data_IF_373391887677
#
_entry.id   IF_373391887677
#
_cell.length_a   1.000
_cell.length_b   1.000
_cell.length_c   1.000
_cell.angle_alpha   90.00
_cell.angle_beta   90.00
_cell.angle_gamma   90.00
#
_symmetry.space_group_name_H-M   'P 1'
#
loop_
_entity.id
_entity.type
_entity.pdbx_description
1 polymer ?
2 non-polymer ?
3 water ?
#
# COMPACT_ATOMS: atom_id res chain seq x y z
N UNK A 9 17.92 3.24 8.64
CA UNK A 9 17.64 4.07 9.86
C UNK A 9 16.73 5.24 9.52
N UNK A 10 15.51 4.90 9.18
CA UNK A 10 14.56 5.86 8.64
C UNK A 10 13.87 6.66 9.68
N UNK A 11 14.04 6.32 10.96
CA UNK A 11 13.22 6.93 12.01
C UNK A 11 14.06 7.46 13.15
N UNK A 12 15.29 7.90 12.83
CA UNK A 12 16.17 8.44 13.86
C UNK A 12 15.53 9.55 14.67
N UNK A 13 15.43 9.32 15.98
CA UNK A 13 14.86 10.27 16.96
C UNK A 13 13.37 10.61 16.76
N UNK A 14 12.69 9.92 15.86
CA UNK A 14 11.26 10.08 15.73
C UNK A 14 10.57 9.45 16.93
N UNK A 15 9.51 10.10 17.39
CA UNK A 15 8.78 9.63 18.60
C UNK A 15 7.53 8.92 18.13
N UNK A 16 7.42 7.65 18.53
CA UNK A 16 6.36 6.76 18.07
C UNK A 16 5.58 6.17 19.25
N UNK A 17 4.25 6.12 19.15
CA UNK A 17 3.45 5.30 20.03
C UNK A 17 2.92 4.12 19.25
N UNK A 18 3.05 2.94 19.83
CA UNK A 18 2.41 1.73 19.31
C UNK A 18 1.45 1.23 20.34
N UNK A 19 0.15 1.21 20.05
CA UNK A 19 -0.80 0.60 20.97
C UNK A 19 -0.91 -0.90 20.65
N UNK A 20 -1.43 -1.68 21.57
CA UNK A 20 -1.39 -3.13 21.45
C UNK A 20 0.03 -3.63 21.28
N UNK A 21 0.96 -3.03 22.00
CA UNK A 21 2.36 -3.20 21.69
C UNK A 21 3.06 -4.35 22.36
N UNK A 22 2.35 -5.09 23.18
CA UNK A 22 3.00 -6.11 24.02
C UNK A 22 3.11 -7.45 23.34
N UNK A 23 2.43 -7.62 22.21
CA UNK A 23 2.47 -8.88 21.49
C UNK A 23 2.20 -8.70 19.99
N UNK A 24 2.37 -9.79 19.25
CA UNK A 24 2.11 -9.90 17.83
C UNK A 24 2.60 -8.76 16.95
N UNK A 25 1.66 -8.20 16.21
CA UNK A 25 1.96 -7.13 15.27
C UNK A 25 2.52 -5.90 16.00
N UNK A 26 1.91 -5.52 17.12
CA UNK A 26 2.37 -4.35 17.86
C UNK A 26 3.81 -4.54 18.33
N UNK A 27 4.11 -5.71 18.87
CA UNK A 27 5.46 -6.02 19.34
C UNK A 27 6.49 -5.93 18.21
N UNK A 28 6.18 -6.57 17.09
CA UNK A 28 7.07 -6.58 15.93
C UNK A 28 7.28 -5.18 15.40
N UNK A 29 6.20 -4.39 15.38
CA UNK A 29 6.28 -3.02 14.89
C UNK A 29 7.15 -2.14 15.80
N UNK A 30 6.91 -2.21 17.10
CA UNK A 30 7.76 -1.46 18.01
C UNK A 30 9.23 -1.85 17.87
N UNK A 31 9.50 -3.15 17.77
CA UNK A 31 10.89 -3.60 17.62
C UNK A 31 11.51 -3.05 16.34
N UNK A 32 10.72 -3.02 15.27
CA UNK A 32 11.21 -2.52 13.98
C UNK A 32 11.56 -1.02 14.05
N UNK A 33 10.65 -0.25 14.67
CA UNK A 33 10.89 1.20 14.90
C UNK A 33 12.15 1.44 15.77
N UNK A 34 12.32 0.62 16.80
CA UNK A 34 13.53 0.73 17.64
C UNK A 34 14.80 0.45 16.83
N UNK A 35 14.80 -0.59 16.00
CA UNK A 35 15.91 -0.90 15.08
C UNK A 35 16.30 0.30 14.23
N UNK A 36 15.30 1.06 13.83
CA UNK A 36 15.51 2.18 12.93
C UNK A 36 15.64 3.50 13.64
N UNK A 37 15.88 3.48 14.95
CA UNK A 37 16.35 4.68 15.66
C UNK A 37 15.31 5.48 16.38
N UNK A 38 14.05 5.03 16.34
CA UNK A 38 12.96 5.73 16.99
C UNK A 38 12.98 5.65 18.52
N UNK A 39 12.33 6.63 19.16
CA UNK A 39 12.00 6.55 20.57
C UNK A 39 10.58 6.05 20.65
N UNK A 40 10.39 4.86 21.20
CA UNK A 40 9.12 4.19 21.09
C UNK A 40 8.47 4.05 22.46
N UNK A 41 7.20 4.40 22.50
CA UNK A 41 6.36 4.17 23.67
C UNK A 41 5.39 3.05 23.31
N UNK A 42 5.42 1.98 24.09
CA UNK A 42 4.54 0.84 23.94
C UNK A 42 3.38 0.94 24.91
N UNK A 43 2.14 0.86 24.41
CA UNK A 43 0.93 0.94 25.20
C UNK A 43 0.17 -0.39 25.05
N UNK A 44 -0.29 -0.95 26.15
CA UNK A 44 -1.09 -2.15 26.11
C UNK A 44 -1.78 -2.32 27.47
N UNK A 45 -2.78 -3.21 27.50
CA UNK A 45 -3.48 -3.53 28.76
C UNK A 45 -2.53 -4.04 29.84
N UNK A 46 -1.47 -4.73 29.42
CA UNK A 46 -0.39 -5.15 30.33
C UNK A 46 0.84 -5.50 29.52
N UNK A 47 1.97 -5.60 30.20
CA UNK A 47 3.24 -5.94 29.57
C UNK A 47 3.29 -7.46 29.35
N UNK A 63 12.35 0.65 24.92
CA UNK A 63 10.98 1.14 24.70
C UNK A 63 10.18 1.33 26.00
N UNK A 64 9.68 2.54 26.23
CA UNK A 64 8.91 2.85 27.43
C UNK A 64 7.55 2.19 27.37
N UNK A 65 7.19 1.44 28.41
CA UNK A 65 5.87 0.83 28.47
C UNK A 65 4.93 1.65 29.34
N UNK A 66 3.77 2.00 28.77
CA UNK A 66 2.73 2.68 29.51
C UNK A 66 1.44 1.87 29.44
N UNK A 67 1.02 1.36 30.60
CA UNK A 67 -0.20 0.55 30.68
C UNK A 67 -1.37 1.44 30.31
N UNK A 68 -2.16 1.03 29.31
CA UNK A 68 -3.25 1.86 28.80
C UNK A 68 -4.41 1.00 28.34
N UNK A 69 -5.61 1.33 28.80
CA UNK A 69 -6.86 0.79 28.23
C UNK A 69 -7.28 1.74 27.11
N UNK A 70 -7.16 1.34 25.83
CA UNK A 70 -7.42 2.24 24.70
C UNK A 70 -8.87 2.66 24.56
N UNK A 71 -9.77 1.93 25.22
CA UNK A 71 -11.17 2.30 25.21
C UNK A 71 -11.55 3.40 26.23
N UNK A 72 -10.58 3.78 27.06
CA UNK A 72 -10.76 4.77 28.12
C UNK A 72 -10.10 6.09 27.71
N UNK A 73 -10.93 7.09 27.47
CA UNK A 73 -10.39 8.37 27.00
C UNK A 73 -9.38 9.04 27.92
N UNK A 74 -9.60 8.96 29.24
CA UNK A 74 -8.62 9.51 30.15
C UNK A 74 -7.27 8.80 30.02
N UNK A 75 -7.28 7.48 29.87
CA UNK A 75 -6.03 6.71 29.70
C UNK A 75 -5.27 7.06 28.40
N UNK A 76 -6.02 7.24 27.32
CA UNK A 76 -5.44 7.56 26.02
C UNK A 76 -4.83 8.94 26.11
N UNK A 77 -5.57 9.88 26.71
CA UNK A 77 -5.04 11.25 26.82
C UNK A 77 -3.76 11.28 27.66
N UNK A 78 -3.75 10.50 28.76
CA UNK A 78 -2.58 10.39 29.60
C UNK A 78 -1.39 9.77 28.88
N UNK A 79 -1.63 8.74 28.09
CA UNK A 79 -0.60 8.14 27.24
C UNK A 79 0.08 9.15 26.33
N UNK A 80 -0.74 9.93 25.62
CA UNK A 80 -0.19 10.90 24.71
C UNK A 80 0.52 12.04 25.48
N UNK A 81 -0.05 12.48 26.60
CA UNK A 81 0.57 13.55 27.37
C UNK A 81 1.95 13.14 27.89
N UNK A 82 2.03 11.89 28.38
CA UNK A 82 3.27 11.40 28.98
C UNK A 82 4.35 11.23 27.91
N UNK A 83 3.96 10.79 26.72
CA UNK A 83 4.90 10.66 25.60
C UNK A 83 5.50 12.05 25.25
N UNK A 84 4.62 13.04 25.16
CA UNK A 84 5.04 14.38 24.86
C UNK A 84 5.89 14.97 25.99
N UNK A 85 5.50 14.72 27.24
CA UNK A 85 6.31 15.19 28.34
C UNK A 85 7.72 14.55 28.34
N UNK A 86 7.80 13.27 28.05
CA UNK A 86 9.08 12.58 28.05
C UNK A 86 9.97 12.94 26.88
N UNK A 87 9.38 12.94 25.68
CA UNK A 87 10.16 13.04 24.46
C UNK A 87 9.96 14.32 23.67
N UNK A 88 9.00 15.16 24.06
CA UNK A 88 8.84 16.49 23.46
C UNK A 88 7.79 16.68 22.38
N UNK A 89 7.35 15.57 21.78
CA UNK A 89 6.48 15.64 20.60
C UNK A 89 5.97 14.22 20.32
N UNK A 90 5.07 14.08 19.33
CA UNK A 90 4.61 12.73 18.88
C UNK A 90 4.64 12.70 17.37
N UNK A 91 5.60 12.01 16.78
CA UNK A 91 5.71 12.00 15.32
C UNK A 91 4.75 11.03 14.61
N UNK A 92 4.60 9.85 15.19
CA UNK A 92 3.88 8.74 14.58
C UNK A 92 3.02 8.03 15.64
N UNK A 93 1.76 7.77 15.28
CA UNK A 93 0.86 6.97 16.10
C UNK A 93 0.50 5.73 15.27
N UNK A 94 0.74 4.54 15.84
CA UNK A 94 0.24 3.29 15.28
C UNK A 94 -0.85 2.81 16.20
N UNK A 95 -2.08 3.02 15.76
CA UNK A 95 -3.25 2.67 16.56
C UNK A 95 -3.66 1.25 16.19
N UNK A 96 -3.20 0.31 17.02
CA UNK A 96 -3.21 -1.11 16.71
C UNK A 96 -3.89 -2.00 17.74
N UNK A 97 -4.06 -1.54 18.97
CA UNK A 97 -4.77 -2.40 19.93
C UNK A 97 -6.03 -3.04 19.34
N UNK A 98 -6.23 -4.31 19.61
CA UNK A 98 -7.46 -4.92 19.17
C UNK A 98 -7.66 -6.34 19.62
N UNK A 99 -8.90 -6.67 19.98
CA UNK A 99 -9.27 -8.01 20.39
C UNK A 99 -9.99 -8.78 19.27
N UNK A 100 -9.86 -10.10 19.34
CA UNK A 100 -10.56 -11.01 18.46
C UNK A 100 -11.31 -11.95 19.39
N UNK A 101 -12.60 -11.77 19.51
CA UNK A 101 -13.47 -12.63 20.38
C UNK A 101 -14.87 -12.44 19.86
N UNK A 102 -15.28 -13.32 18.97
CA UNK A 102 -16.38 -12.95 18.14
C UNK A 102 -17.21 -14.17 17.93
N UNK A 103 -18.25 -14.04 17.14
CA UNK A 103 -19.16 -15.13 16.92
C UNK A 103 -20.14 -14.76 15.79
N UNK A 104 -20.79 -15.76 15.17
CA UNK A 104 -21.94 -15.42 14.33
C UNK A 104 -22.93 -14.63 15.16
N UNK A 105 -23.68 -13.76 14.51
CA UNK A 105 -24.55 -12.84 15.26
C UNK A 105 -25.54 -13.53 16.24
N UNK A 106 -26.00 -14.72 15.88
CA UNK A 106 -26.98 -15.40 16.74
C UNK A 106 -26.37 -15.88 18.05
N UNK A 107 -25.04 -16.00 18.08
CA UNK A 107 -24.30 -16.37 19.27
C UNK A 107 -23.53 -15.21 19.93
N UNK A 108 -23.56 -14.04 19.30
CA UNK A 108 -22.74 -12.92 19.74
C UNK A 108 -23.51 -12.09 20.71
N UNK A 109 -23.18 -12.19 22.00
CA UNK A 109 -23.81 -11.41 23.05
C UNK A 109 -23.50 -9.91 22.93
N UNK A 110 -24.42 -9.10 23.43
CA UNK A 110 -24.29 -7.65 23.40
C UNK A 110 -22.97 -7.18 24.03
N UNK A 111 -22.57 -7.79 25.13
CA UNK A 111 -21.33 -7.33 25.81
C UNK A 111 -20.08 -7.67 24.99
N UNK A 112 -20.12 -8.79 24.28
CA UNK A 112 -19.01 -9.16 23.38
C UNK A 112 -18.93 -8.22 22.18
N UNK A 113 -20.07 -7.92 21.56
CA UNK A 113 -20.16 -6.91 20.51
C UNK A 113 -19.57 -5.61 21.05
N UNK A 114 -20.06 -5.17 22.21
CA UNK A 114 -19.65 -3.87 22.69
C UNK A 114 -18.15 -3.79 23.00
N UNK A 115 -17.60 -4.86 23.58
CA UNK A 115 -16.19 -4.87 23.94
C UNK A 115 -15.32 -4.73 22.67
N UNK A 116 -15.70 -5.45 21.63
CA UNK A 116 -14.96 -5.34 20.35
C UNK A 116 -15.08 -3.96 19.74
N UNK A 117 -16.28 -3.39 19.77
CA UNK A 117 -16.45 -2.04 19.24
C UNK A 117 -15.64 -1.06 20.08
N UNK A 118 -15.73 -1.17 21.41
CA UNK A 118 -15.03 -0.25 22.30
C UNK A 118 -13.52 -0.26 22.03
N UNK A 119 -12.91 -1.44 21.97
CA UNK A 119 -11.47 -1.48 21.82
C UNK A 119 -11.04 -1.24 20.38
N UNK A 120 -11.65 -1.96 19.43
CA UNK A 120 -11.15 -2.00 18.04
C UNK A 120 -11.59 -0.82 17.18
N UNK A 121 -12.67 -0.15 17.57
CA UNK A 121 -13.16 1.00 16.83
C UNK A 121 -13.04 2.28 17.66
N UNK A 122 -13.70 2.33 18.81
CA UNK A 122 -13.64 3.54 19.62
C UNK A 122 -12.21 3.80 20.08
N UNK A 123 -11.46 2.74 20.36
CA UNK A 123 -10.05 2.90 20.73
C UNK A 123 -9.20 3.59 19.67
N UNK A 124 -9.50 3.30 18.41
CA UNK A 124 -8.82 3.91 17.32
C UNK A 124 -9.25 5.39 17.22
N UNK A 125 -10.55 5.68 17.32
CA UNK A 125 -11.02 7.07 17.40
C UNK A 125 -10.28 7.85 18.49
N UNK A 126 -10.17 7.27 19.67
CA UNK A 126 -9.56 8.02 20.77
C UNK A 126 -8.07 8.26 20.54
N UNK A 127 -7.36 7.21 20.16
CA UNK A 127 -5.93 7.35 19.84
C UNK A 127 -5.71 8.36 18.70
N UNK A 128 -6.53 8.27 17.66
CA UNK A 128 -6.42 9.16 16.52
C UNK A 128 -6.74 10.60 16.96
N UNK A 129 -7.80 10.77 17.78
CA UNK A 129 -8.24 12.12 18.14
C UNK A 129 -7.12 12.86 18.87
N UNK A 130 -6.54 12.22 19.87
CA UNK A 130 -5.58 12.90 20.71
C UNK A 130 -4.21 12.94 20.08
N UNK A 131 -3.92 12.00 19.17
CA UNK A 131 -2.70 12.13 18.34
C UNK A 131 -2.81 13.33 17.42
N UNK A 132 -3.98 13.50 16.79
CA UNK A 132 -4.19 14.61 15.87
C UNK A 132 -4.10 15.94 16.57
N UNK A 133 -4.62 16.03 17.80
CA UNK A 133 -4.48 17.29 18.55
C UNK A 133 -3.01 17.65 18.70
N UNK A 134 -2.21 16.68 19.12
CA UNK A 134 -0.75 16.94 19.26
C UNK A 134 -0.09 17.26 17.92
N UNK A 135 -0.45 16.50 16.92
CA UNK A 135 0.16 16.69 15.59
C UNK A 135 -0.18 18.07 15.01
N UNK A 136 -1.43 18.49 15.17
CA UNK A 136 -1.79 19.85 14.73
C UNK A 136 -0.98 20.91 15.50
N UNK A 137 -0.82 20.71 16.80
CA UNK A 137 -0.09 21.67 17.59
C UNK A 137 1.36 21.81 17.13
N UNK A 138 1.98 20.69 16.79
CA UNK A 138 3.40 20.67 16.45
C UNK A 138 3.67 20.86 14.93
N UNK A 139 2.61 20.92 14.13
CA UNK A 139 2.72 21.24 12.71
C UNK A 139 2.75 20.09 11.73
N UNK A 140 2.51 18.87 12.19
CA UNK A 140 2.37 17.75 11.28
C UNK A 140 2.59 16.43 12.00
N UNK A 141 2.41 15.34 11.27
CA UNK A 141 2.62 14.01 11.81
C UNK A 141 1.99 12.95 10.94
N UNK A 142 2.10 11.68 11.39
CA UNK A 142 1.63 10.57 10.60
C UNK A 142 0.94 9.52 11.50
N UNK A 143 -0.22 9.05 11.03
CA UNK A 143 -1.00 8.05 11.74
C UNK A 143 -1.08 6.85 10.83
N UNK A 144 -0.87 5.66 11.41
CA UNK A 144 -1.20 4.39 10.76
C UNK A 144 -2.20 3.69 11.65
N UNK A 145 -3.40 3.43 11.13
CA UNK A 145 -4.39 2.68 11.86
C UNK A 145 -4.29 1.21 11.46
N UNK A 146 -4.57 0.34 12.39
CA UNK A 146 -4.61 -1.09 12.04
C UNK A 146 -6.01 -1.46 11.60
N UNK A 147 -6.16 -1.63 10.29
CA UNK A 147 -7.38 -2.19 9.70
C UNK A 147 -7.20 -3.72 9.65
N UNK A 148 -7.72 -4.33 8.59
CA UNK A 148 -7.75 -5.77 8.45
C UNK A 148 -8.23 -6.05 7.03
N UNK A 149 -8.01 -7.28 6.56
CA UNK A 149 -8.82 -7.78 5.47
C UNK A 149 -10.31 -7.60 5.77
N UNK A 150 -10.66 -7.65 7.05
CA UNK A 150 -12.05 -7.49 7.46
C UNK A 150 -12.51 -6.05 7.56
N UNK A 151 -11.67 -5.12 7.13
CA UNK A 151 -12.13 -3.80 6.72
C UNK A 151 -12.80 -3.80 5.34
N UNK A 152 -12.67 -4.91 4.61
CA UNK A 152 -13.07 -5.02 3.19
C UNK A 152 -13.98 -6.17 2.93
N UNK A 153 -13.73 -7.31 3.55
CA UNK A 153 -14.57 -8.51 3.37
C UNK A 153 -15.04 -9.10 4.69
N UNK A 154 -16.25 -9.67 4.70
CA UNK A 154 -16.71 -10.37 5.89
C UNK A 154 -16.20 -11.79 5.90
N UNK A 155 -16.62 -12.54 6.90
CA UNK A 155 -16.29 -13.99 7.00
C UNK A 155 -17.23 -14.57 8.03
N UNK A 156 -17.55 -15.87 7.89
CA UNK A 156 -18.38 -16.53 8.86
C UNK A 156 -17.82 -16.31 10.28
N UNK A 157 -18.68 -15.90 11.19
CA UNK A 157 -18.33 -15.75 12.63
C UNK A 157 -17.51 -14.51 12.98
N UNK A 158 -17.22 -13.68 12.00
CA UNK A 158 -16.42 -12.48 12.21
C UNK A 158 -17.38 -11.33 12.12
N UNK A 159 -18.18 -11.13 13.15
CA UNK A 159 -19.29 -10.13 13.14
C UNK A 159 -18.83 -8.81 13.71
N UNK A 160 -18.59 -8.72 15.01
CA UNK A 160 -18.17 -7.44 15.60
C UNK A 160 -16.82 -6.95 15.09
N UNK A 161 -15.92 -7.88 14.82
CA UNK A 161 -14.59 -7.48 14.39
C UNK A 161 -14.62 -6.87 12.98
N UNK A 162 -15.42 -7.47 12.09
CA UNK A 162 -15.59 -6.90 10.77
C UNK A 162 -16.25 -5.51 10.81
N UNK A 163 -17.26 -5.36 11.69
CA UNK A 163 -17.92 -4.07 11.83
C UNK A 163 -16.88 -3.03 12.30
N UNK A 164 -16.10 -3.39 13.32
CA UNK A 164 -15.08 -2.49 13.90
C UNK A 164 -14.09 -2.08 12.82
N UNK A 165 -13.59 -3.06 12.08
CA UNK A 165 -12.58 -2.79 11.07
C UNK A 165 -13.08 -2.01 9.83
N UNK A 166 -14.32 -2.25 9.43
CA UNK A 166 -14.97 -1.44 8.43
C UNK A 166 -15.04 0.00 8.90
N UNK A 167 -15.34 0.16 10.19
CA UNK A 167 -15.37 1.47 10.78
C UNK A 167 -13.98 2.12 10.75
N UNK A 168 -12.95 1.38 11.09
CA UNK A 168 -11.59 1.91 11.08
C UNK A 168 -11.20 2.42 9.68
N UNK A 169 -11.55 1.66 8.65
CA UNK A 169 -11.26 2.09 7.26
C UNK A 169 -11.89 3.46 6.96
N UNK A 170 -13.19 3.62 7.24
CA UNK A 170 -13.84 4.88 6.90
C UNK A 170 -13.34 6.03 7.77
N UNK A 171 -13.10 5.75 9.05
CA UNK A 171 -12.50 6.74 9.92
C UNK A 171 -11.19 7.23 9.37
N UNK A 172 -10.37 6.30 8.90
CA UNK A 172 -9.08 6.62 8.30
C UNK A 172 -9.25 7.57 7.09
N UNK A 173 -10.25 7.27 6.25
CA UNK A 173 -10.51 8.08 5.08
C UNK A 173 -10.93 9.50 5.42
N UNK A 174 -11.87 9.65 6.34
CA UNK A 174 -12.32 11.01 6.72
C UNK A 174 -11.15 11.79 7.32
N UNK A 175 -10.33 11.14 8.15
CA UNK A 175 -9.20 11.81 8.76
C UNK A 175 -8.19 12.30 7.73
N UNK A 176 -7.95 11.45 6.75
CA UNK A 176 -7.05 11.82 5.66
C UNK A 176 -7.54 13.05 4.91
N UNK A 177 -8.86 13.15 4.74
CA UNK A 177 -9.47 14.29 4.08
C UNK A 177 -9.41 15.57 4.93
N UNK A 178 -9.76 15.49 6.22
CA UNK A 178 -9.74 16.63 7.06
C UNK A 178 -8.33 17.12 7.35
N UNK A 179 -7.40 16.20 7.55
CA UNK A 179 -6.06 16.53 8.09
C UNK A 179 -4.91 16.45 7.09
N UNK A 180 -5.18 15.83 5.95
CA UNK A 180 -4.29 15.88 4.76
C UNK A 180 -3.80 17.27 4.43
N UNK A 181 -4.70 18.27 4.40
CA UNK A 181 -4.28 19.66 4.16
C UNK A 181 -3.45 20.33 5.30
N UNK A 182 -3.34 19.67 6.45
CA UNK A 182 -2.68 20.16 7.65
C UNK A 182 -1.38 19.39 7.93
N UNK A 183 -0.78 18.84 6.88
CA UNK A 183 0.51 18.19 7.00
C UNK A 183 0.45 16.93 7.87
N UNK A 184 -0.71 16.28 7.91
CA UNK A 184 -0.85 15.00 8.58
C UNK A 184 -1.26 13.98 7.52
N UNK A 185 -0.66 12.80 7.53
CA UNK A 185 -1.17 11.73 6.68
C UNK A 185 -1.75 10.65 7.56
N UNK A 186 -2.85 10.05 7.11
CA UNK A 186 -3.54 9.00 7.83
C UNK A 186 -3.83 7.84 6.87
N UNK A 187 -3.32 6.64 7.19
CA UNK A 187 -3.51 5.46 6.36
C UNK A 187 -3.77 4.25 7.24
N UNK A 188 -4.22 3.16 6.62
CA UNK A 188 -4.48 1.92 7.33
C UNK A 188 -3.70 0.77 6.75
N UNK A 189 -3.12 -0.02 7.62
CA UNK A 189 -2.56 -1.29 7.20
C UNK A 189 -3.62 -2.34 7.38
N UNK A 190 -3.78 -3.22 6.41
CA UNK A 190 -4.82 -4.23 6.45
C UNK A 190 -4.32 -5.68 6.35
N UNK A 191 -3.92 -6.26 7.47
CA UNK A 191 -3.38 -7.62 7.45
C UNK A 191 -4.44 -8.67 7.16
N UNK A 192 -4.03 -9.70 6.43
CA UNK A 192 -4.67 -10.99 6.43
C UNK A 192 -4.41 -11.75 7.70
N UNK A 193 -4.57 -13.07 7.68
CA UNK A 193 -4.30 -13.83 8.88
C UNK A 193 -2.78 -14.00 9.06
N UNK A 194 -2.37 -13.86 10.32
CA UNK A 194 -0.97 -13.82 10.72
C UNK A 194 -0.71 -14.99 11.65
N UNK A 195 0.42 -15.68 11.45
CA UNK A 195 0.76 -16.81 12.30
C UNK A 195 1.49 -16.31 13.55
N UNK A 196 0.84 -16.35 14.70
CA UNK A 196 1.39 -15.82 15.96
C UNK A 196 1.27 -16.84 17.09
N UNK A 203 -4.50 -25.83 16.02
CA UNK A 203 -5.60 -26.67 15.55
C UNK A 203 -5.49 -26.91 14.03
N UNK A 204 -4.50 -27.73 13.67
CA UNK A 204 -4.04 -27.94 12.28
C UNK A 204 -5.09 -27.78 11.18
N UNK A 205 -6.27 -28.39 11.33
CA UNK A 205 -7.30 -28.35 10.28
C UNK A 205 -7.87 -26.93 10.10
N UNK A 206 -8.01 -26.20 11.21
CA UNK A 206 -8.47 -24.81 11.16
C UNK A 206 -7.38 -23.96 10.55
N UNK A 207 -6.13 -24.27 10.84
CA UNK A 207 -5.03 -23.49 10.29
C UNK A 207 -4.96 -23.75 8.79
N UNK A 208 -5.12 -24.99 8.36
CA UNK A 208 -4.98 -25.27 6.93
C UNK A 208 -6.10 -24.62 6.12
N UNK A 209 -7.30 -24.60 6.71
CA UNK A 209 -8.42 -23.90 6.07
C UNK A 209 -8.09 -22.42 5.94
N UNK A 210 -7.51 -21.81 6.99
CA UNK A 210 -7.17 -20.38 6.88
C UNK A 210 -6.11 -20.19 5.79
N UNK A 211 -5.11 -21.08 5.78
CA UNK A 211 -4.05 -20.99 4.81
C UNK A 211 -4.55 -21.10 3.37
N UNK A 212 -5.49 -21.99 3.15
CA UNK A 212 -6.09 -22.19 1.82
C UNK A 212 -6.75 -20.92 1.24
N UNK A 213 -7.14 -20.01 2.10
CA UNK A 213 -7.76 -18.70 1.67
C UNK A 213 -6.73 -17.64 1.26
N UNK A 214 -5.43 -17.91 1.48
CA UNK A 214 -4.35 -16.98 1.15
C UNK A 214 -3.55 -17.54 -0.04
N UNK A 215 -3.69 -16.92 -1.23
CA UNK A 215 -3.04 -17.49 -2.42
C UNK A 215 -1.53 -17.76 -2.29
N UNK A 216 -0.81 -16.95 -1.51
CA UNK A 216 0.62 -17.18 -1.31
C UNK A 216 0.92 -18.49 -0.60
N UNK A 217 -0.07 -19.13 0.01
CA UNK A 217 0.16 -20.52 0.50
C UNK A 217 0.68 -20.63 1.94
N UNK A 218 0.58 -19.53 2.66
CA UNK A 218 0.95 -19.47 4.08
C UNK A 218 0.26 -18.29 4.72
N UNK A 219 0.22 -18.29 6.04
CA UNK A 219 -0.23 -17.11 6.77
C UNK A 219 0.91 -16.09 6.80
N UNK A 220 0.60 -14.82 7.07
CA UNK A 220 1.60 -13.81 7.18
C UNK A 220 2.38 -13.86 8.48
N UNK A 221 3.51 -13.14 8.50
CA UNK A 221 4.24 -12.89 9.73
C UNK A 221 4.00 -11.50 10.28
N UNK A 222 4.08 -11.39 11.61
CA UNK A 222 3.89 -10.10 12.24
C UNK A 222 4.90 -9.10 11.69
N UNK A 223 6.11 -9.58 11.42
CA UNK A 223 7.18 -8.74 10.89
C UNK A 223 6.83 -8.14 9.51
N UNK A 224 6.04 -8.88 8.72
CA UNK A 224 5.61 -8.42 7.42
C UNK A 224 4.61 -7.30 7.53
N UNK A 225 3.76 -7.36 8.57
CA UNK A 225 2.85 -6.24 8.82
C UNK A 225 3.66 -5.05 9.31
N UNK A 226 4.63 -5.28 10.20
CA UNK A 226 5.50 -4.19 10.67
C UNK A 226 6.16 -3.46 9.51
N UNK A 227 6.62 -4.22 8.55
CA UNK A 227 7.32 -3.62 7.39
C UNK A 227 6.40 -2.66 6.68
N UNK A 228 5.13 -3.03 6.55
CA UNK A 228 4.16 -2.15 5.91
C UNK A 228 3.87 -0.90 6.73
N UNK A 229 3.81 -1.06 8.05
CA UNK A 229 3.59 0.07 8.92
C UNK A 229 4.74 1.07 8.75
N UNK A 230 5.98 0.57 8.80
CA UNK A 230 7.12 1.47 8.68
C UNK A 230 7.12 2.18 7.30
N UNK A 231 6.79 1.47 6.24
CA UNK A 231 6.61 2.14 4.93
C UNK A 231 5.63 3.30 5.01
N UNK A 232 4.40 3.00 5.48
CA UNK A 232 3.36 4.04 5.61
C UNK A 232 3.71 5.21 6.54
N UNK A 233 4.53 4.93 7.55
CA UNK A 233 4.96 5.95 8.50
C UNK A 233 6.13 6.79 7.99
N UNK A 234 6.77 6.33 6.91
CA UNK A 234 8.02 6.92 6.41
C UNK A 234 7.80 7.96 5.34
N UNK A 235 8.84 8.77 5.12
CA UNK A 235 8.79 9.72 4.02
C UNK A 235 8.82 9.04 2.65
N UNK A 236 9.03 7.73 2.58
CA UNK A 236 8.83 6.99 1.32
C UNK A 236 7.36 6.99 0.89
N UNK A 237 6.46 7.20 1.84
CA UNK A 237 5.02 7.23 1.58
C UNK A 237 4.48 8.64 1.64
N UNK A 238 5.31 9.61 1.28
CA UNK A 238 4.97 11.03 1.41
C UNK A 238 3.72 11.49 0.67
N UNK A 239 3.29 10.78 -0.36
CA UNK A 239 2.00 11.16 -1.01
C UNK A 239 0.92 10.09 -0.81
N UNK A 240 1.14 9.17 0.12
CA UNK A 240 0.12 8.13 0.46
C UNK A 240 -0.71 8.64 1.62
N UNK A 241 -1.99 8.83 1.37
CA UNK A 241 -2.88 9.38 2.37
C UNK A 241 -4.27 8.85 2.12
N UNK A 242 -4.96 8.47 3.18
CA UNK A 242 -6.29 7.92 3.04
C UNK A 242 -6.34 6.52 2.49
N UNK A 243 -5.22 5.83 2.38
CA UNK A 243 -5.13 4.54 1.69
C UNK A 243 -5.22 3.38 2.68
N UNK A 244 -5.67 2.23 2.18
CA UNK A 244 -5.61 0.95 2.88
C UNK A 244 -4.62 0.10 2.16
N UNK A 245 -3.55 -0.37 2.84
CA UNK A 245 -2.54 -1.22 2.26
C UNK A 245 -2.78 -2.67 2.73
N UNK A 246 -3.21 -3.50 1.82
CA UNK A 246 -3.48 -4.90 2.16
C UNK A 246 -2.20 -5.68 2.25
N UNK A 247 -2.03 -6.43 3.36
CA UNK A 247 -0.86 -7.29 3.59
C UNK A 247 -1.46 -8.68 3.85
N UNK A 248 -1.89 -9.33 2.78
CA UNK A 248 -2.79 -10.46 2.89
C UNK A 248 -2.53 -11.63 1.98
N UNK A 249 -1.39 -11.61 1.28
CA UNK A 249 -1.02 -12.74 0.44
C UNK A 249 -1.98 -13.00 -0.70
N UNK A 250 -2.87 -12.08 -1.00
CA UNK A 250 -3.89 -12.28 -2.04
C UNK A 250 -5.30 -12.54 -1.57
N UNK A 251 -5.54 -12.55 -0.26
CA UNK A 251 -6.85 -12.98 0.30
C UNK A 251 -8.00 -12.24 -0.32
N UNK A 252 -7.87 -10.93 -0.40
CA UNK A 252 -9.00 -10.09 -0.84
C UNK A 252 -9.08 -9.97 -2.36
N UNK A 253 -8.06 -10.41 -3.06
CA UNK A 253 -7.98 -10.30 -4.51
C UNK A 253 -8.97 -11.22 -5.24
N UNK A 254 -9.42 -12.25 -4.57
CA UNK A 254 -10.34 -13.24 -5.11
C UNK A 254 -11.68 -13.15 -4.40
N UNK B 9 21.22 0.01 -0.11
CA UNK B 9 20.92 -0.49 -1.48
C UNK B 9 20.16 -1.81 -1.51
N UNK B 10 18.83 -1.75 -1.58
CA UNK B 10 17.98 -2.89 -1.46
C UNK B 10 17.89 -3.75 -2.72
N UNK B 11 18.49 -3.33 -3.84
CA UNK B 11 18.28 -4.05 -5.09
C UNK B 11 19.59 -4.39 -5.76
N UNK B 12 20.61 -4.68 -4.96
CA UNK B 12 21.94 -4.91 -5.54
C UNK B 12 21.90 -6.10 -6.46
N UNK B 13 22.27 -5.85 -7.72
CA UNK B 13 22.40 -6.90 -8.77
C UNK B 13 21.08 -7.54 -9.20
N UNK B 14 19.97 -6.99 -8.73
CA UNK B 14 18.67 -7.42 -9.24
C UNK B 14 18.48 -6.89 -10.68
N UNK B 15 17.91 -7.73 -11.54
CA UNK B 15 17.67 -7.34 -12.91
C UNK B 15 16.23 -6.88 -13.05
N UNK B 16 16.09 -5.62 -13.46
CA UNK B 16 14.81 -4.90 -13.50
C UNK B 16 14.51 -4.37 -14.90
N UNK B 17 13.31 -4.62 -15.38
CA UNK B 17 12.78 -3.97 -16.55
C UNK B 17 11.78 -2.93 -16.14
N UNK B 18 11.99 -1.69 -16.62
CA UNK B 18 10.98 -0.63 -16.49
C UNK B 18 10.46 -0.24 -17.87
N UNK B 19 9.16 -0.46 -18.15
CA UNK B 19 8.62 0.00 -19.41
C UNK B 19 8.11 1.46 -19.21
N UNK B 20 7.98 2.20 -20.30
CA UNK B 20 7.71 3.65 -20.21
C UNK B 20 8.80 4.36 -19.42
N UNK B 21 10.02 3.87 -19.54
CA UNK B 21 11.09 4.22 -18.62
C UNK B 21 11.84 5.47 -18.98
N UNK B 22 11.48 6.12 -20.09
CA UNK B 22 12.24 7.26 -20.60
C UNK B 22 11.77 8.58 -20.06
N UNK B 23 10.63 8.62 -19.38
CA UNK B 23 10.12 9.89 -18.83
C UNK B 23 9.25 9.65 -17.59
N UNK B 24 8.87 10.73 -16.91
CA UNK B 24 7.92 10.68 -15.80
C UNK B 24 8.20 9.61 -14.73
N UNK B 25 7.13 8.91 -14.34
CA UNK B 25 7.22 7.89 -13.29
C UNK B 25 8.22 6.82 -13.66
N UNK B 26 8.24 6.40 -14.92
CA UNK B 26 9.17 5.39 -15.34
C UNK B 26 10.63 5.81 -15.17
N UNK B 27 10.94 7.01 -15.58
CA UNK B 27 12.30 7.52 -15.43
C UNK B 27 12.67 7.62 -13.94
N UNK B 28 11.78 8.14 -13.10
CA UNK B 28 12.07 8.25 -11.67
C UNK B 28 12.29 6.86 -11.04
N UNK B 29 11.49 5.92 -11.48
CA UNK B 29 11.61 4.56 -10.94
C UNK B 29 12.89 3.89 -11.40
N UNK B 30 13.22 3.98 -12.70
CA UNK B 30 14.50 3.46 -13.16
C UNK B 30 15.70 4.07 -12.40
N UNK B 31 15.68 5.38 -12.24
CA UNK B 31 16.72 6.06 -11.51
C UNK B 31 16.84 5.56 -10.07
N UNK B 32 15.69 5.30 -9.42
CA UNK B 32 15.70 4.85 -8.03
C UNK B 32 16.29 3.43 -7.98
N UNK B 33 15.94 2.59 -8.95
CA UNK B 33 16.44 1.19 -8.95
C UNK B 33 17.95 1.22 -9.19
N UNK B 34 18.41 2.09 -10.07
CA UNK B 34 19.85 2.22 -10.33
C UNK B 34 20.59 2.66 -9.07
N UNK B 35 20.04 3.64 -8.37
CA UNK B 35 20.62 4.14 -7.11
C UNK B 35 20.75 3.04 -6.07
N UNK B 36 19.82 2.07 -6.08
CA UNK B 36 19.82 0.98 -5.13
C UNK B 36 20.51 -0.29 -5.69
N UNK B 37 21.31 -0.12 -6.74
CA UNK B 37 22.24 -1.15 -7.19
C UNK B 37 21.75 -2.13 -8.24
N UNK B 38 20.56 -1.89 -8.77
CA UNK B 38 19.99 -2.80 -9.74
C UNK B 38 20.63 -2.65 -11.10
N UNK B 39 20.56 -3.72 -11.87
CA UNK B 39 20.84 -3.70 -13.32
C UNK B 39 19.50 -3.41 -14.01
N UNK B 40 19.34 -2.23 -14.58
CA UNK B 40 18.04 -1.79 -15.11
C UNK B 40 18.02 -1.73 -16.63
N UNK B 41 16.95 -2.24 -17.22
CA UNK B 41 16.68 -2.10 -18.62
C UNK B 41 15.46 -1.18 -18.74
N UNK B 42 15.62 -0.08 -19.47
CA UNK B 42 14.56 0.86 -19.77
C UNK B 42 14.01 0.50 -21.15
N UNK B 43 12.70 0.32 -21.24
CA UNK B 43 12.04 0.07 -22.49
C UNK B 43 11.05 1.22 -22.70
N UNK B 44 11.04 1.76 -23.92
CA UNK B 44 10.09 2.80 -24.29
C UNK B 44 10.05 2.90 -25.83
N UNK B 45 9.13 3.70 -26.36
CA UNK B 45 9.05 3.94 -27.80
C UNK B 45 10.27 4.67 -28.32
N UNK B 46 10.87 5.49 -27.47
CA UNK B 46 12.10 6.22 -27.81
C UNK B 46 12.91 6.59 -26.55
N UNK B 47 14.20 6.88 -26.77
CA UNK B 47 15.18 7.35 -25.77
C UNK B 47 14.60 8.29 -24.72
N UNK B 63 22.11 2.57 -17.27
CA UNK B 63 20.91 1.80 -17.67
C UNK B 63 20.92 1.49 -19.18
N UNK B 64 20.45 0.29 -19.53
CA UNK B 64 20.40 -0.14 -20.91
C UNK B 64 19.06 0.19 -21.53
N UNK B 65 19.06 0.87 -22.67
CA UNK B 65 17.79 1.22 -23.32
C UNK B 65 17.47 0.26 -24.46
N UNK B 66 16.25 -0.26 -24.48
CA UNK B 66 15.80 -1.13 -25.54
C UNK B 66 14.47 -0.61 -26.06
N UNK B 67 14.46 -0.10 -27.31
CA UNK B 67 13.23 0.40 -27.94
C UNK B 67 12.23 -0.71 -28.03
N UNK B 68 11.03 -0.44 -27.53
CA UNK B 68 10.01 -1.45 -27.43
C UNK B 68 8.65 -0.78 -27.53
N UNK B 69 7.84 -1.30 -28.44
CA UNK B 69 6.41 -1.00 -28.51
C UNK B 69 5.72 -2.08 -27.65
N UNK B 70 5.27 -1.72 -26.44
CA UNK B 70 4.71 -2.71 -25.53
C UNK B 70 3.41 -3.33 -26.03
N UNK B 71 2.78 -2.72 -27.02
CA UNK B 71 1.58 -3.32 -27.65
C UNK B 71 1.87 -4.45 -28.65
N UNK B 72 3.16 -4.62 -28.98
CA UNK B 72 3.61 -5.56 -29.97
C UNK B 72 4.24 -6.77 -29.30
N UNK B 73 3.58 -7.90 -29.38
CA UNK B 73 4.07 -9.11 -28.67
C UNK B 73 5.50 -9.50 -29.07
N UNK B 74 5.85 -9.41 -30.34
CA UNK B 74 7.22 -9.77 -30.68
C UNK B 74 8.25 -8.84 -30.04
N UNK B 75 7.96 -7.53 -29.97
CA UNK B 75 8.88 -6.56 -29.33
C UNK B 75 9.01 -6.80 -27.84
N UNK B 76 7.91 -7.18 -27.20
CA UNK B 76 7.93 -7.47 -25.77
C UNK B 76 8.74 -8.74 -25.50
N UNK B 77 8.49 -9.79 -26.28
CA UNK B 77 9.28 -11.02 -26.17
C UNK B 77 10.76 -10.72 -26.35
N UNK B 78 11.09 -9.88 -27.35
CA UNK B 78 12.50 -9.57 -27.63
C UNK B 78 13.13 -8.79 -26.48
N UNK B 79 12.36 -7.88 -25.90
CA UNK B 79 12.80 -7.12 -24.72
C UNK B 79 13.24 -8.05 -23.59
N UNK B 80 12.37 -8.99 -23.24
CA UNK B 80 12.67 -9.89 -22.16
C UNK B 80 13.81 -10.83 -22.55
N UNK B 81 13.79 -11.33 -23.79
CA UNK B 81 14.88 -12.23 -24.24
C UNK B 81 16.23 -11.51 -24.16
N UNK B 82 16.28 -10.27 -24.61
CA UNK B 82 17.54 -9.51 -24.62
C UNK B 82 18.02 -9.24 -23.23
N UNK B 83 17.09 -8.93 -22.34
CA UNK B 83 17.42 -8.67 -20.93
C UNK B 83 18.08 -9.94 -20.34
N UNK B 84 17.47 -11.07 -20.59
CA UNK B 84 17.98 -12.34 -20.05
C UNK B 84 19.31 -12.70 -20.68
N UNK B 85 19.46 -12.49 -21.98
CA UNK B 85 20.74 -12.74 -22.62
C UNK B 85 21.85 -11.87 -22.02
N UNK B 86 21.54 -10.60 -21.76
CA UNK B 86 22.54 -9.68 -21.20
C UNK B 86 22.91 -9.87 -19.75
N UNK B 87 21.92 -10.21 -18.94
CA UNK B 87 22.10 -10.24 -17.50
C UNK B 87 21.87 -11.61 -16.84
N UNK B 88 21.35 -12.58 -17.57
CA UNK B 88 21.22 -13.96 -17.09
C UNK B 88 19.90 -14.32 -16.42
N UNK B 89 19.04 -13.32 -16.22
CA UNK B 89 17.79 -13.51 -15.42
C UNK B 89 16.93 -12.25 -15.49
N UNK B 90 15.71 -12.35 -14.96
CA UNK B 90 14.84 -11.18 -14.78
C UNK B 90 14.26 -11.32 -13.40
N UNK B 91 14.50 -10.36 -12.52
CA UNK B 91 13.96 -10.44 -11.16
C UNK B 91 12.65 -9.62 -10.97
N UNK B 92 12.61 -8.43 -11.57
CA UNK B 92 11.51 -7.47 -11.35
C UNK B 92 11.06 -6.87 -12.69
N UNK B 93 9.75 -6.87 -12.94
CA UNK B 93 9.16 -6.15 -14.07
C UNK B 93 8.25 -5.04 -13.53
N UNK B 94 8.48 -3.79 -13.96
CA UNK B 94 7.53 -2.70 -13.71
C UNK B 94 6.87 -2.37 -15.04
N UNK B 95 5.64 -2.85 -15.21
CA UNK B 95 4.88 -2.62 -16.44
C UNK B 95 4.14 -1.31 -16.38
N UNK B 96 4.79 -0.27 -16.88
CA UNK B 96 4.40 1.10 -16.66
C UNK B 96 4.07 1.88 -17.90
N UNK B 97 4.50 1.44 -19.06
CA UNK B 97 4.14 2.17 -20.28
C UNK B 97 2.65 2.58 -20.30
N UNK B 98 2.39 3.80 -20.73
CA UNK B 98 1.02 4.21 -20.90
C UNK B 98 0.92 5.56 -21.56
N UNK B 99 -0.16 5.76 -22.30
CA UNK B 99 -0.51 7.05 -22.85
C UNK B 99 -1.77 7.64 -22.21
N UNK B 100 -1.87 8.95 -22.35
CA UNK B 100 -3.03 9.66 -21.90
C UNK B 100 -3.48 10.51 -23.07
N UNK B 101 -4.54 10.08 -23.72
CA UNK B 101 -4.97 10.71 -24.96
C UNK B 101 -6.43 10.35 -25.07
N UNK B 102 -7.30 11.17 -24.50
CA UNK B 102 -8.63 10.68 -24.18
C UNK B 102 -9.65 11.74 -24.40
N UNK B 103 -10.92 11.37 -24.16
CA UNK B 103 -12.00 12.28 -24.38
C UNK B 103 -13.28 11.69 -23.78
N UNK B 104 -14.32 12.50 -23.55
CA UNK B 104 -15.64 11.91 -23.27
C UNK B 104 -16.07 11.04 -24.47
N UNK B 105 -16.88 10.02 -24.20
CA UNK B 105 -17.10 8.99 -25.21
C UNK B 105 -17.65 9.54 -26.54
N UNK B 106 -18.46 10.59 -26.47
CA UNK B 106 -19.05 11.13 -27.68
C UNK B 106 -18.00 11.75 -28.61
N UNK B 107 -16.83 12.08 -28.08
CA UNK B 107 -15.73 12.66 -28.83
C UNK B 107 -14.57 11.68 -29.02
N UNK B 108 -14.68 10.51 -28.43
CA UNK B 108 -13.52 9.57 -28.44
C UNK B 108 -13.65 8.63 -29.61
N UNK B 109 -12.81 8.82 -30.61
CA UNK B 109 -12.95 7.91 -31.73
C UNK B 109 -12.27 6.58 -31.49
N UNK B 110 -12.68 5.65 -32.33
CA UNK B 110 -12.34 4.27 -32.14
C UNK B 110 -10.83 4.08 -32.15
N UNK B 111 -10.13 4.82 -33.03
CA UNK B 111 -8.66 4.64 -33.07
C UNK B 111 -7.99 5.09 -31.75
N UNK B 112 -8.50 6.16 -31.17
CA UNK B 112 -7.99 6.66 -29.88
C UNK B 112 -8.27 5.68 -28.72
N UNK B 113 -9.48 5.18 -28.67
CA UNK B 113 -9.83 4.15 -27.73
C UNK B 113 -8.88 2.99 -27.88
N UNK B 114 -8.73 2.50 -29.10
CA UNK B 114 -7.93 1.29 -29.29
C UNK B 114 -6.46 1.50 -28.93
N UNK B 115 -5.92 2.69 -29.25
CA UNK B 115 -4.50 2.94 -28.94
C UNK B 115 -4.26 2.89 -27.43
N UNK B 116 -5.17 3.47 -26.65
CA UNK B 116 -5.05 3.42 -25.19
C UNK B 116 -5.22 2.00 -24.66
N UNK B 117 -6.21 1.26 -25.17
CA UNK B 117 -6.38 -0.12 -24.72
C UNK B 117 -5.11 -0.92 -25.07
N UNK B 118 -4.60 -0.74 -26.29
CA UNK B 118 -3.44 -1.49 -26.75
C UNK B 118 -2.22 -1.29 -25.83
N UNK B 119 -1.91 -0.03 -25.53
CA UNK B 119 -0.72 0.29 -24.79
C UNK B 119 -0.92 0.07 -23.29
N UNK B 120 -2.00 0.63 -22.75
CA UNK B 120 -2.21 0.69 -21.32
C UNK B 120 -2.77 -0.59 -20.70
N UNK B 121 -3.38 -1.43 -21.50
CA UNK B 121 -3.94 -2.70 -20.99
C UNK B 121 -3.30 -3.90 -21.63
N UNK B 122 -3.38 -4.01 -22.95
CA UNK B 122 -2.73 -5.13 -23.62
C UNK B 122 -1.23 -5.14 -23.40
N UNK B 123 -0.60 -3.97 -23.37
CA UNK B 123 0.83 -3.91 -23.09
C UNK B 123 1.20 -4.46 -21.72
N UNK B 124 0.31 -4.27 -20.75
CA UNK B 124 0.53 -4.81 -19.41
C UNK B 124 0.37 -6.34 -19.43
N UNK B 125 -0.68 -6.84 -20.09
CA UNK B 125 -0.81 -8.29 -20.32
C UNK B 125 0.44 -8.89 -20.96
N UNK B 126 0.96 -8.25 -22.02
CA UNK B 126 2.12 -8.80 -22.72
C UNK B 126 3.38 -8.82 -21.87
N UNK B 127 3.63 -7.71 -21.22
CA UNK B 127 4.80 -7.59 -20.35
C UNK B 127 4.67 -8.56 -19.16
N UNK B 128 3.49 -8.63 -18.56
CA UNK B 128 3.24 -9.57 -17.48
C UNK B 128 3.42 -11.03 -17.94
N UNK B 129 2.88 -11.35 -19.10
CA UNK B 129 2.89 -12.73 -19.61
C UNK B 129 4.32 -13.22 -19.78
N UNK B 130 5.15 -12.45 -20.51
CA UNK B 130 6.48 -12.89 -20.79
C UNK B 130 7.44 -12.73 -19.67
N UNK B 131 7.17 -11.79 -18.75
CA UNK B 131 7.93 -11.74 -17.48
C UNK B 131 7.63 -12.97 -16.63
N UNK B 132 6.35 -13.33 -16.53
CA UNK B 132 5.96 -14.48 -15.74
C UNK B 132 6.56 -15.76 -16.30
N UNK B 133 6.62 -15.94 -17.61
CA UNK B 133 7.26 -17.15 -18.12
C UNK B 133 8.71 -17.24 -17.62
N UNK B 134 9.42 -16.11 -17.67
CA UNK B 134 10.81 -16.10 -17.28
C UNK B 134 10.92 -16.36 -15.78
N UNK B 135 10.07 -15.72 -15.01
CA UNK B 135 10.11 -15.86 -13.55
C UNK B 135 9.73 -17.28 -13.11
N UNK B 136 8.72 -17.87 -13.73
CA UNK B 136 8.43 -19.28 -13.40
C UNK B 136 9.65 -20.19 -13.65
N UNK B 137 10.39 -19.97 -14.74
CA UNK B 137 11.55 -20.79 -15.04
C UNK B 137 12.63 -20.64 -13.97
N UNK B 138 12.63 -19.53 -13.25
CA UNK B 138 13.59 -19.26 -12.16
C UNK B 138 13.10 -19.66 -10.79
N UNK B 139 11.82 -19.99 -10.66
CA UNK B 139 11.23 -20.27 -9.36
C UNK B 139 10.72 -19.08 -8.57
N UNK B 140 10.58 -17.92 -9.20
CA UNK B 140 10.01 -16.76 -8.55
C UNK B 140 10.33 -15.44 -9.20
N UNK B 141 9.63 -14.41 -8.75
CA UNK B 141 9.93 -13.06 -9.16
C UNK B 141 8.88 -12.11 -8.67
N UNK B 142 8.97 -10.87 -9.08
CA UNK B 142 8.04 -9.82 -8.62
C UNK B 142 7.61 -8.94 -9.78
N UNK B 143 6.32 -8.68 -9.89
CA UNK B 143 5.78 -7.74 -10.87
C UNK B 143 5.11 -6.58 -10.15
N UNK B 144 5.38 -5.36 -10.61
CA UNK B 144 4.55 -4.21 -10.27
C UNK B 144 3.93 -3.67 -11.54
N UNK B 145 2.59 -3.59 -11.56
CA UNK B 145 1.88 -3.02 -12.66
C UNK B 145 1.53 -1.56 -12.34
N UNK B 146 1.58 -0.70 -13.34
CA UNK B 146 1.11 0.69 -13.13
C UNK B 146 -0.39 0.75 -13.32
N UNK B 147 -1.13 0.88 -12.21
CA UNK B 147 -2.54 1.18 -12.22
C UNK B 147 -2.68 2.70 -12.20
N UNK B 148 -3.70 3.17 -11.49
CA UNK B 148 -4.06 4.59 -11.46
C UNK B 148 -5.15 4.76 -10.39
N UNK B 149 -5.35 6.00 -9.91
CA UNK B 149 -6.64 6.32 -9.26
C UNK B 149 -7.78 5.89 -10.16
N UNK B 150 -7.55 5.91 -11.48
CA UNK B 150 -8.57 5.56 -12.43
C UNK B 150 -8.66 4.07 -12.71
N UNK B 151 -7.99 3.26 -11.87
CA UNK B 151 -8.33 1.85 -11.71
C UNK B 151 -9.54 1.69 -10.78
N UNK B 152 -9.92 2.77 -10.08
CA UNK B 152 -10.88 2.75 -8.99
C UNK B 152 -12.07 3.68 -9.23
N UNK B 153 -11.77 4.88 -9.67
CA UNK B 153 -12.80 5.91 -9.93
C UNK B 153 -12.69 6.47 -11.36
N UNK B 154 -13.83 6.86 -11.95
CA UNK B 154 -13.79 7.50 -13.28
C UNK B 154 -13.64 9.00 -13.11
N UNK B 155 -13.68 9.71 -14.21
CA UNK B 155 -13.56 11.17 -14.21
C UNK B 155 -14.03 11.63 -15.57
N UNK B 156 -14.64 12.81 -15.63
CA UNK B 156 -15.10 13.34 -16.92
C UNK B 156 -13.99 13.32 -17.91
N UNK B 157 -14.25 12.76 -19.08
CA UNK B 157 -13.25 12.81 -20.16
C UNK B 157 -12.19 11.75 -20.08
N UNK B 158 -12.22 10.91 -19.05
CA UNK B 158 -11.18 9.88 -18.84
C UNK B 158 -11.85 8.54 -19.13
N UNK B 159 -12.06 8.28 -20.43
CA UNK B 159 -12.86 7.14 -20.86
C UNK B 159 -12.03 5.90 -21.13
N UNK B 160 -11.17 5.96 -22.15
CA UNK B 160 -10.35 4.80 -22.48
C UNK B 160 -9.32 4.51 -21.38
N UNK B 161 -8.78 5.57 -20.80
CA UNK B 161 -7.74 5.42 -19.78
C UNK B 161 -8.28 4.74 -18.52
N UNK B 162 -9.50 5.11 -18.13
CA UNK B 162 -10.15 4.48 -16.98
C UNK B 162 -10.43 3.01 -17.29
N UNK B 163 -10.98 2.73 -18.47
CA UNK B 163 -11.28 1.36 -18.85
C UNK B 163 -9.97 0.54 -18.77
N UNK B 164 -8.92 1.06 -19.38
CA UNK B 164 -7.62 0.33 -19.39
C UNK B 164 -7.12 0.08 -17.96
N UNK B 165 -7.21 1.10 -17.12
CA UNK B 165 -6.65 0.98 -15.77
C UNK B 165 -7.49 0.10 -14.86
N UNK B 166 -8.81 0.09 -15.07
CA UNK B 166 -9.66 -0.84 -14.40
C UNK B 166 -9.27 -2.25 -14.79
N UNK B 167 -8.94 -2.48 -16.07
CA UNK B 167 -8.51 -3.77 -16.50
C UNK B 167 -7.19 -4.17 -15.89
N UNK B 168 -6.29 -3.23 -15.76
CA UNK B 168 -4.99 -3.51 -15.13
C UNK B 168 -5.17 -4.01 -13.68
N UNK B 169 -6.08 -3.39 -12.93
CA UNK B 169 -6.34 -3.78 -11.57
C UNK B 169 -6.79 -5.25 -11.51
N UNK B 170 -7.77 -5.58 -12.32
CA UNK B 170 -8.29 -6.95 -12.30
C UNK B 170 -7.29 -7.98 -12.80
N UNK B 171 -6.55 -7.64 -13.85
CA UNK B 171 -5.46 -8.48 -14.33
C UNK B 171 -4.48 -8.76 -13.22
N UNK B 172 -4.08 -7.70 -12.50
CA UNK B 172 -3.17 -7.82 -11.34
C UNK B 172 -3.68 -8.84 -10.31
N UNK B 173 -4.97 -8.76 -10.02
CA UNK B 173 -5.59 -9.63 -9.04
C UNK B 173 -5.60 -11.09 -9.49
N UNK B 174 -6.02 -11.36 -10.72
CA UNK B 174 -5.95 -12.74 -11.19
C UNK B 174 -4.53 -13.29 -11.20
N UNK B 175 -3.58 -12.49 -11.62
CA UNK B 175 -2.18 -12.97 -11.67
C UNK B 175 -1.69 -13.30 -10.24
N UNK B 176 -2.08 -12.45 -9.30
CA UNK B 176 -1.71 -12.70 -7.91
C UNK B 176 -2.23 -14.05 -7.40
N UNK B 177 -3.45 -14.40 -7.84
CA UNK B 177 -4.10 -15.64 -7.45
C UNK B 177 -3.46 -16.84 -8.12
N UNK B 178 -3.16 -16.72 -9.42
CA UNK B 178 -2.57 -17.84 -10.15
C UNK B 178 -1.11 -18.06 -9.82
N UNK B 179 -0.36 -16.99 -9.61
CA UNK B 179 1.11 -17.11 -9.51
C UNK B 179 1.67 -16.84 -8.11
N UNK B 180 0.80 -16.34 -7.23
CA UNK B 180 1.07 -16.28 -5.80
C UNK B 180 1.59 -17.58 -5.22
N UNK B 181 0.92 -18.69 -5.53
CA UNK B 181 1.38 -19.97 -5.02
C UNK B 181 2.70 -20.46 -5.61
N UNK B 182 3.20 -19.77 -6.63
CA UNK B 182 4.42 -20.11 -7.35
C UNK B 182 5.53 -19.08 -7.09
N UNK B 183 5.48 -18.45 -5.94
CA UNK B 183 6.52 -17.54 -5.50
C UNK B 183 6.68 -16.32 -6.38
N UNK B 184 5.58 -15.89 -6.96
CA UNK B 184 5.56 -14.65 -7.71
C UNK B 184 4.52 -13.73 -7.06
N UNK B 185 4.92 -12.50 -6.78
CA UNK B 185 3.98 -11.52 -6.28
C UNK B 185 3.68 -10.54 -7.40
N UNK B 186 2.41 -10.11 -7.49
CA UNK B 186 1.95 -9.18 -8.50
C UNK B 186 1.06 -8.16 -7.81
N UNK B 187 1.46 -6.88 -7.88
CA UNK B 187 0.73 -5.78 -7.27
C UNK B 187 0.65 -4.61 -8.22
N UNK B 188 -0.28 -3.67 -7.96
CA UNK B 188 -0.36 -2.47 -8.72
C UNK B 188 -0.08 -1.22 -7.90
N UNK B 189 0.66 -0.28 -8.46
CA UNK B 189 0.77 1.03 -7.91
C UNK B 189 -0.24 1.92 -8.60
N UNK B 190 -0.91 2.76 -7.84
CA UNK B 190 -2.07 3.51 -8.32
C UNK B 190 -1.94 5.01 -8.07
N UNK B 191 -1.19 5.71 -8.91
CA UNK B 191 -0.93 7.13 -8.67
C UNK B 191 -2.13 8.02 -8.91
N UNK B 192 -2.28 9.07 -8.10
CA UNK B 192 -3.09 10.22 -8.48
C UNK B 192 -2.39 11.07 -9.52
N UNK B 193 -2.79 12.33 -9.64
CA UNK B 193 -2.11 13.21 -10.59
C UNK B 193 -0.74 13.64 -10.10
N UNK B 194 0.25 13.57 -11.02
CA UNK B 194 1.67 13.80 -10.69
C UNK B 194 2.13 15.03 -11.49
N UNK B 195 2.88 15.90 -10.85
CA UNK B 195 3.46 17.07 -11.53
C UNK B 195 4.54 16.58 -12.51
N UNK B 196 4.29 16.62 -13.81
CA UNK B 196 5.33 16.29 -14.83
C UNK B 196 5.53 17.38 -15.89
N UNK B 202 -0.24 22.62 -19.14
CA UNK B 202 -1.64 22.75 -18.78
C UNK B 202 -1.96 24.16 -18.30
N UNK B 203 -3.15 24.68 -18.65
CA UNK B 203 -3.60 25.95 -18.08
C UNK B 203 -3.63 25.97 -16.56
N UNK B 204 -3.32 27.12 -15.97
CA UNK B 204 -3.32 27.28 -14.50
C UNK B 204 -4.61 26.82 -13.88
N UNK B 205 -5.74 27.22 -14.47
CA UNK B 205 -7.04 26.90 -13.88
C UNK B 205 -7.32 25.39 -13.92
N UNK B 206 -6.90 24.72 -14.99
CA UNK B 206 -6.99 23.27 -15.09
C UNK B 206 -6.13 22.60 -14.01
N UNK B 207 -4.94 23.15 -13.79
CA UNK B 207 -4.05 22.59 -12.78
C UNK B 207 -4.63 22.80 -11.36
N UNK B 208 -5.13 24.00 -11.06
CA UNK B 208 -5.69 24.23 -9.71
C UNK B 208 -6.93 23.33 -9.47
N UNK B 209 -7.69 23.05 -10.54
CA UNK B 209 -8.86 22.19 -10.39
C UNK B 209 -8.40 20.78 -10.04
N UNK B 210 -7.32 20.31 -10.65
CA UNK B 210 -6.77 18.96 -10.34
C UNK B 210 -6.29 18.96 -8.90
N UNK B 211 -5.54 19.99 -8.53
CA UNK B 211 -5.02 20.10 -7.16
C UNK B 211 -6.16 20.03 -6.15
N UNK B 212 -7.28 20.69 -6.43
CA UNK B 212 -8.42 20.72 -5.53
C UNK B 212 -9.02 19.35 -5.23
N UNK B 213 -8.81 18.41 -6.13
CA UNK B 213 -9.25 17.01 -5.92
C UNK B 213 -8.36 16.15 -5.06
N UNK B 214 -7.18 16.65 -4.66
CA UNK B 214 -6.23 15.91 -3.83
C UNK B 214 -6.20 16.57 -2.44
N UNK B 215 -6.73 15.88 -1.41
CA UNK B 215 -6.81 16.47 -0.07
C UNK B 215 -5.46 16.97 0.49
N UNK B 216 -4.35 16.32 0.17
CA UNK B 216 -3.04 16.88 0.59
C UNK B 216 -2.71 18.27 0.03
N UNK B 217 -3.43 18.72 -1.00
CA UNK B 217 -3.29 20.13 -1.44
C UNK B 217 -2.20 20.44 -2.46
N UNK B 218 -1.77 19.40 -3.14
CA UNK B 218 -0.77 19.46 -4.20
C UNK B 218 -0.87 18.20 -5.02
N UNK B 219 -0.24 18.22 -6.20
CA UNK B 219 -0.06 17.02 -6.99
C UNK B 219 1.13 16.24 -6.46
N UNK B 220 1.19 14.96 -6.83
CA UNK B 220 2.35 14.15 -6.42
C UNK B 220 3.57 14.45 -7.27
N UNK B 221 4.71 13.95 -6.80
CA UNK B 221 5.94 13.97 -7.56
C UNK B 221 6.26 12.59 -8.09
N UNK B 222 6.91 12.50 -9.25
CA UNK B 222 7.23 11.18 -9.80
C UNK B 222 8.05 10.31 -8.84
N UNK B 223 8.99 10.91 -8.12
CA UNK B 223 9.81 10.15 -7.18
C UNK B 223 8.97 9.55 -6.07
N UNK B 224 7.82 10.17 -5.75
CA UNK B 224 6.94 9.62 -4.73
C UNK B 224 6.26 8.34 -5.19
N UNK B 225 5.99 8.23 -6.48
CA UNK B 225 5.46 7.03 -7.04
C UNK B 225 6.57 5.99 -7.11
N UNK B 226 7.75 6.41 -7.53
CA UNK B 226 8.91 5.51 -7.53
C UNK B 226 9.12 4.84 -6.18
N UNK B 227 9.01 5.62 -5.11
CA UNK B 227 9.22 5.09 -3.79
C UNK B 227 8.27 3.95 -3.45
N UNK B 228 6.99 4.12 -3.83
CA UNK B 228 6.03 3.05 -3.68
C UNK B 228 6.32 1.82 -4.52
N UNK B 229 6.75 2.01 -5.74
CA UNK B 229 7.15 0.90 -6.60
C UNK B 229 8.27 0.11 -5.97
N UNK B 230 9.30 0.80 -5.48
CA UNK B 230 10.40 0.10 -4.83
C UNK B 230 9.95 -0.66 -3.57
N UNK B 231 9.05 -0.08 -2.80
CA UNK B 231 8.46 -0.80 -1.66
C UNK B 231 7.80 -2.11 -2.13
N UNK B 232 6.88 -2.01 -3.08
CA UNK B 232 6.18 -3.19 -3.59
C UNK B 232 7.09 -4.26 -4.22
N UNK B 233 8.20 -3.81 -4.81
CA UNK B 233 9.13 -4.70 -5.50
C UNK B 233 10.09 -5.35 -4.49
N UNK B 234 10.10 -4.85 -3.24
CA UNK B 234 11.11 -5.24 -2.23
C UNK B 234 10.59 -6.35 -1.32
N UNK B 235 11.50 -6.94 -0.54
CA UNK B 235 11.08 -7.89 0.49
C UNK B 235 10.37 -7.25 1.66
N UNK B 236 10.33 -5.93 1.72
CA UNK B 236 9.48 -5.26 2.71
C UNK B 236 8.02 -5.53 2.41
N UNK B 237 7.69 -5.92 1.18
CA UNK B 237 6.33 -6.19 0.81
C UNK B 237 6.13 -7.69 0.55
N UNK B 238 6.88 -8.51 1.26
CA UNK B 238 6.88 -9.94 1.02
C UNK B 238 5.53 -10.68 1.17
N UNK B 239 4.57 -10.13 1.93
CA UNK B 239 3.21 -10.73 1.95
C UNK B 239 2.18 -9.86 1.27
N UNK B 240 2.62 -8.87 0.48
CA UNK B 240 1.71 -8.02 -0.29
C UNK B 240 1.58 -8.65 -1.68
N UNK B 241 0.37 -9.08 -2.01
CA UNK B 241 0.13 -9.72 -3.28
C UNK B 241 -1.29 -9.46 -3.71
N UNK B 242 -1.48 -9.14 -4.98
CA UNK B 242 -2.81 -8.78 -5.54
C UNK B 242 -3.36 -7.44 -5.10
N UNK B 243 -2.54 -6.61 -4.48
CA UNK B 243 -3.00 -5.35 -3.87
C UNK B 243 -2.77 -4.14 -4.79
N UNK B 244 -3.61 -3.13 -4.65
CA UNK B 244 -3.44 -1.81 -5.27
C UNK B 244 -2.99 -0.85 -4.19
N UNK B 245 -1.85 -0.18 -4.36
CA UNK B 245 -1.35 0.80 -3.40
C UNK B 245 -1.56 2.22 -3.98
N UNK B 246 -2.52 2.93 -3.39
CA UNK B 246 -2.91 4.25 -3.89
C UNK B 246 -1.86 5.25 -3.45
N UNK B 247 -1.32 6.02 -4.39
CA UNK B 247 -0.38 7.07 -4.09
C UNK B 247 -1.01 8.35 -4.65
N UNK B 248 -1.96 8.89 -3.90
CA UNK B 248 -2.89 9.87 -4.48
C UNK B 248 -3.27 11.04 -3.58
N UNK B 249 -2.57 11.21 -2.47
CA UNK B 249 -2.80 12.32 -1.56
C UNK B 249 -4.18 12.34 -0.93
N UNK B 250 -4.94 11.25 -1.06
CA UNK B 250 -6.32 11.20 -0.59
C UNK B 250 -7.44 11.28 -1.64
N UNK B 251 -7.08 11.35 -2.92
CA UNK B 251 -8.05 11.53 -4.00
C UNK B 251 -9.23 10.56 -3.94
N UNK B 252 -8.93 9.26 -3.77
CA UNK B 252 -9.97 8.23 -3.81
C UNK B 252 -10.64 8.01 -2.46
N UNK B 253 -10.10 8.63 -1.40
CA UNK B 253 -10.70 8.53 -0.07
C UNK B 253 -12.08 9.20 0.12
N UNK B 254 -12.35 10.20 -0.70
CA UNK B 254 -13.59 10.95 -0.71
C UNK B 254 -14.47 10.64 -1.92
#
# INVERSE_FOLDING_TARGET
>A
MAHHHHHHMRFKDKVVIVTGGASGIGEATARAFIREGAKVVIADFSDHGQQLADERAGAHEQALFIKTDVADTRAVQALIARTVENYGRLDIMFANAGIAADAPIDELDEAAWQKTIDINLTGVYLCDKYAIDQMRSQGGGVIVNCGSIHSHVGKSGVTAYAAAKGGVKLLTQTLAIDYGPQNIRVNAVCPGYIDTPLLKNIPDDKKQALVALHPMGRLGRAEEVANAVLFLASDEASFVNGASLLVDGGYTAQ
>B
MAHHHHHHMRFKDKVVIVTGGASGIGEATARAFIREGAKVVIADFSDHGQQLADERAGAHEQALFIKTDVADTRAVQALIARTVENYGRLDIMFANAGIAADAPIDELDEAAWQKTIDINLTGVYLCDKYAIDQMRSQGGGVIVNCGSIHSHVGKSGVTAYAAAKGGVKLLTQTLAIDYGPQNIRVNAVCPGYIDTPLLKNIPDDKKQALVALHPMGRLGRAEEVANAVLFLASDEASFVNGASLLVDGGYTAQ
#
